data_IF_587559615497
#
_entry.id   IF_587559615497
#
_cell.length_a   1.000
_cell.length_b   1.000
_cell.length_c   1.000
_cell.angle_alpha   90.00
_cell.angle_beta   90.00
_cell.angle_gamma   90.00
#
_symmetry.space_group_name_H-M   'P 1'
#
loop_
_entity.id
_entity.type
_entity.pdbx_description
1 polymer ?
#
# COMPACT_ATOMS: atom_id res chain seq x y z
N UNK A 1 3.94 6.19 -14.42
CA UNK A 1 4.68 5.46 -13.44
C UNK A 1 3.68 4.24 -12.23
N UNK A 2 2.88 4.38 -11.86
CA UNK A 2 1.60 3.36 -11.55
C UNK A 2 0.67 2.86 -12.10
N UNK A 3 1.44 2.21 -13.17
CA UNK A 3 0.89 1.30 -14.31
C UNK A 3 1.30 -0.12 -13.97
N UNK A 4 0.46 -0.68 -13.71
CA UNK A 4 1.19 -2.56 -14.03
C UNK A 4 1.22 -2.71 -15.30
N UNK A 5 2.21 -3.43 -15.57
CA UNK A 5 2.38 -3.79 -17.16
C UNK A 5 2.26 -5.38 -17.72
N UNK A 6 2.33 -5.41 -18.87
CA UNK A 6 1.41 -6.63 -19.60
C UNK A 6 2.83 -7.41 -19.90
N UNK A 7 2.98 -8.75 -19.38
CA UNK A 7 3.80 -9.71 -19.81
C UNK A 7 4.03 -9.74 -21.72
N UNK A 8 5.03 -9.75 -22.28
CA UNK A 8 4.78 -10.29 -23.81
C UNK A 8 4.00 -11.42 -24.15
N UNK A 9 3.10 -12.15 -23.57
CA UNK A 9 1.87 -13.30 -23.26
C UNK A 9 0.92 -12.53 -23.34
N UNK A 10 0.82 -11.13 -23.09
CA UNK A 10 -0.33 -10.56 -23.15
C UNK A 10 -1.10 -10.89 -21.70
N UNK A 11 -0.58 -11.33 -20.81
CA UNK A 11 -1.36 -11.75 -19.10
C UNK A 11 -0.68 -10.48 -18.10
N UNK A 12 -1.56 -10.21 -17.08
CA UNK A 12 -1.09 -9.15 -15.92
C UNK A 12 0.14 -9.41 -15.03
N UNK A 13 1.43 -9.18 -15.13
CA UNK A 13 2.89 -9.12 -13.65
C UNK A 13 2.01 -9.58 -12.49
N UNK A 14 2.10 -10.85 -12.43
CA UNK A 14 1.46 -11.33 -11.13
C UNK A 14 1.84 -10.54 -9.79
N UNK A 15 2.64 -10.15 -10.07
CA UNK A 15 3.30 -8.28 -8.82
C UNK A 15 2.48 -7.42 -8.94
N UNK A 16 1.78 -7.30 -9.76
CA UNK A 16 0.83 -6.15 -10.40
C UNK A 16 1.75 -4.63 -10.73
N UNK A 17 3.18 -4.86 -10.36
CA UNK A 17 4.52 -4.22 -10.88
C UNK A 17 4.38 -2.78 -12.09
N UNK A 18 4.89 -2.20 -11.61
CA UNK A 18 5.15 -1.01 -13.22
C UNK A 18 6.19 0.54 -12.82
N UNK A 19 7.21 0.45 -13.52
CA UNK A 19 8.49 1.14 -13.62
C UNK A 19 8.90 1.46 -11.60
N UNK A 20 8.81 0.69 -10.76
CA UNK A 20 9.44 0.37 -9.58
C UNK A 20 8.08 0.37 -8.59
N UNK A 21 7.41 0.64 -8.92
CA UNK A 21 6.21 0.45 -7.76
C UNK A 21 4.84 -1.20 -8.55
N UNK A 22 4.65 -1.80 -6.99
CA UNK A 22 3.50 -2.40 -6.89
C UNK A 22 2.67 -1.86 -6.52
N UNK A 23 1.41 -2.21 -7.40
CA UNK A 23 0.27 -1.82 -7.27
C UNK A 23 -1.01 -2.99 -7.29
N UNK A 24 -1.71 -2.85 -6.05
CA UNK A 24 -2.25 -3.56 -5.26
C UNK A 24 -3.39 -2.82 -4.67
N UNK A 25 -4.53 -3.54 -4.52
CA UNK A 25 -5.99 -3.42 -3.65
C UNK A 25 -5.54 -3.45 -1.94
N UNK A 26 -5.77 -2.39 -1.35
CA UNK A 26 -6.32 -2.90 -0.02
C UNK A 26 -7.88 -2.94 0.09
N UNK A 27 -8.01 -4.19 1.01
CA UNK A 27 -9.46 -4.02 1.57
C UNK A 27 -9.66 -2.97 2.47
N UNK A 28 -10.90 -2.39 2.62
CA UNK A 28 -11.48 -1.86 3.85
C UNK A 28 -12.49 -2.08 3.88
N UNK A 29 -13.47 -2.03 4.70
CA UNK A 29 -15.23 -2.09 5.09
C UNK A 29 -15.42 -0.76 5.90
N UNK A 30 -16.34 -0.78 4.96
CA UNK A 30 -17.16 0.21 5.59
C UNK A 30 -17.88 0.46 6.75
N UNK A 31 -17.53 0.76 7.82
CA UNK A 31 -18.24 0.63 9.15
C UNK A 31 -19.46 1.39 8.99
N UNK A 32 -20.39 1.88 8.71
CA UNK A 32 -22.00 2.34 8.25
C UNK A 32 -22.64 0.98 7.32
N UNK A 33 -22.00 0.77 6.27
CA UNK A 33 -23.14 -0.23 4.78
C UNK A 33 -22.16 -1.76 5.48
N UNK A 34 -21.20 -1.92 6.35
CA UNK A 34 -20.80 -3.54 6.40
C UNK A 34 -20.01 -3.80 5.23
N UNK A 35 -20.38 -3.11 3.69
CA UNK A 35 -19.50 -3.85 2.76
C UNK A 35 -18.11 -3.84 2.95
N UNK A 36 -17.28 -4.43 1.99
CA UNK A 36 -16.09 -4.15 1.49
C UNK A 36 -15.82 -3.71 0.27
N UNK A 37 -14.79 -2.94 0.19
CA UNK A 37 -14.37 -1.65 -0.85
C UNK A 37 -12.91 -2.09 -1.32
N UNK A 38 -12.48 -2.51 -2.15
CA UNK A 38 -10.99 -2.22 -2.50
C UNK A 38 -10.41 -1.22 -2.90
N UNK A 39 -9.74 -0.39 -2.20
CA UNK A 39 -8.70 0.89 -2.50
C UNK A 39 -7.82 0.68 -3.24
N UNK A 40 -7.37 1.41 -4.40
CA UNK A 40 -5.86 1.42 -4.26
C UNK A 40 -4.86 1.68 -4.27
N UNK A 41 -3.78 0.58 -3.80
CA UNK A 41 -2.72 0.81 -2.75
C UNK A 41 -1.57 0.80 -4.04
N UNK A 42 -0.55 1.82 -4.03
CA UNK A 42 0.63 1.66 -4.56
C UNK A 42 2.24 1.78 -3.46
N UNK A 43 3.02 0.88 -3.52
CA UNK A 43 3.98 0.99 -2.65
C UNK A 43 5.15 0.74 -3.27
N UNK A 44 6.16 0.98 -2.47
CA UNK A 44 7.73 0.24 -2.96
C UNK A 44 8.15 -0.24 -1.46
N UNK A 45 8.96 -1.00 -1.37
CA UNK A 45 9.35 -1.58 -0.09
C UNK A 45 11.18 -1.71 -0.46
N UNK A 46 11.62 -1.19 0.95
CA UNK A 46 13.53 -1.45 0.86
C UNK A 46 13.66 -2.34 1.55
N UNK A 47 14.69 -3.41 1.57
CA UNK A 47 15.71 -3.78 2.96
C UNK A 47 17.06 -4.10 2.67
N UNK A 48 17.77 -3.10 3.73
CA UNK A 48 19.19 -3.53 3.74
C UNK A 48 19.49 -3.77 5.43
N UNK A 49 21.02 -4.33 5.55
CA UNK A 49 21.19 -5.49 6.67
C UNK A 49 21.02 -4.25 8.00
N UNK A 50 20.39 -4.51 9.01
CA UNK A 50 19.45 -3.78 9.39
C UNK A 50 18.78 -3.04 9.60
N UNK A 51 17.88 -3.07 8.37
CA UNK A 51 16.60 -1.83 8.23
C UNK A 51 15.55 -2.33 7.21
N UNK A 52 14.41 -2.18 7.50
CA UNK A 52 13.23 -2.07 6.42
C UNK A 52 12.62 -0.59 6.39
N UNK A 53 12.49 -0.36 5.46
CA UNK A 53 11.54 0.84 4.91
C UNK A 53 10.14 0.46 4.11
N UNK A 54 9.14 1.39 3.86
CA UNK A 54 8.03 1.35 2.83
C UNK A 54 7.53 2.32 2.52
N UNK A 55 7.60 3.03 1.50
CA UNK A 55 6.70 4.19 1.09
C UNK A 55 5.02 3.26 0.41
N UNK A 56 4.00 3.93 0.65
CA UNK A 56 2.60 3.77 0.51
C UNK A 56 2.01 4.71 0.31
N UNK A 57 1.13 4.91 -1.00
CA UNK A 57 0.66 5.91 -1.55
C UNK A 57 -1.03 5.39 -1.58
N UNK A 58 -2.35 5.92 -1.37
CA UNK A 58 -3.44 6.16 -1.25
C UNK A 58 -3.93 6.96 -1.87
N UNK A 59 -3.96 6.83 -3.73
CA UNK A 59 -4.62 8.19 -4.14
C UNK A 59 -6.02 8.43 -3.32
N UNK A 60 -6.88 7.78 -3.65
CA UNK A 60 -8.38 7.64 -3.24
C UNK A 60 -9.00 8.47 -1.73
N UNK A 61 -7.98 8.25 -0.82
CA UNK A 61 -7.58 9.37 0.00
C UNK A 61 -6.77 10.55 0.39
N UNK A 62 -6.11 10.22 -0.31
CA UNK A 62 -4.96 11.65 -0.77
C UNK A 62 -4.00 11.41 0.47
N UNK A 63 -3.95 10.05 0.81
CA UNK A 63 -3.15 9.59 1.83
C UNK A 63 -1.65 9.04 1.64
N UNK A 64 -0.26 9.58 2.37
CA UNK A 64 0.95 8.78 1.89
C UNK A 64 1.36 8.49 2.90
N UNK A 65 1.92 7.31 3.31
CA UNK A 65 2.46 6.42 4.61
C UNK A 65 4.09 5.97 4.76
N UNK A 66 4.93 7.11 4.59
CA UNK A 66 6.19 6.68 4.82
C UNK A 66 6.67 5.71 6.45
N UNK A 67 7.28 4.83 6.59
CA UNK A 67 7.80 4.63 7.85
C UNK A 67 8.65 3.35 7.04
N UNK A 68 9.84 3.33 8.69
CA UNK A 68 11.41 3.38 8.42
C UNK A 68 11.18 2.65 9.72
N UNK A 69 11.71 1.46 9.79
CA UNK A 69 12.87 1.03 10.77
C UNK A 69 14.20 0.37 11.11
N UNK A 70 14.79 -0.20 11.93
CA UNK A 70 16.16 -0.30 12.32
C UNK A 70 16.29 -1.75 12.63
N UNK A 71 15.39 -2.35 12.13
CA UNK A 71 15.19 -4.05 12.42
C UNK A 71 14.59 -4.57 10.90
N UNK A 72 14.64 -5.98 10.91
CA UNK A 72 14.58 -6.57 9.90
C UNK A 72 13.32 -8.20 10.23
N UNK A 73 12.26 -7.78 9.90
CA UNK A 73 11.33 -9.28 10.29
C UNK A 73 11.76 -9.91 9.02
N UNK A 74 11.18 -11.60 9.53
CA UNK A 74 11.23 -12.45 8.49
C UNK A 74 10.09 -11.67 7.21
N UNK A 75 11.07 -12.17 5.78
CA UNK A 75 9.87 -11.19 4.71
C UNK A 75 10.20 -10.02 4.48
N UNK A 76 11.37 -9.21 4.97
CA UNK A 76 12.03 -8.40 4.73
C UNK A 76 11.39 -6.63 4.90
N UNK A 77 10.35 -5.74 3.93
CA UNK A 77 9.10 -5.10 4.34
C UNK A 77 8.46 -5.46 4.60
N UNK A 78 7.90 -6.49 3.63
CA UNK A 78 6.19 -6.92 3.87
C UNK A 78 5.48 -6.74 5.11
N UNK A 79 6.44 -6.99 6.85
CA UNK A 79 5.85 -6.98 7.38
C UNK A 79 5.51 -5.32 7.54
N UNK A 80 6.50 -4.82 7.62
CA UNK A 80 6.34 -3.07 7.69
C UNK A 80 5.14 -2.59 6.48
N UNK A 81 5.08 -2.81 5.56
CA UNK A 81 4.11 -2.68 4.86
C UNK A 81 2.86 -3.06 5.38
N UNK A 82 2.34 -4.21 5.96
CA UNK A 82 0.92 -4.60 6.49
C UNK A 82 1.18 -3.26 7.78
N UNK A 83 1.83 -3.06 8.70
CA UNK A 83 1.52 -1.90 9.77
C UNK A 83 1.44 -0.81 8.83
N UNK A 84 1.75 -0.26 8.08
CA UNK A 84 1.79 0.86 6.68
C UNK A 84 0.05 1.00 6.64
N UNK A 85 -0.11 -0.45 6.62
CA UNK A 85 -1.57 -0.03 5.64
C UNK A 85 -2.34 -0.33 6.89
N UNK A 86 -2.51 -0.58 8.04
CA UNK A 86 -2.83 -0.42 9.82
C UNK A 86 -2.75 1.22 10.22
N UNK A 87 -1.76 1.59 9.96
CA UNK A 87 -1.74 2.96 10.14
C UNK A 87 -2.50 3.95 9.01
N UNK A 88 -2.38 3.65 7.62
CA UNK A 88 -3.65 4.39 6.52
C UNK A 88 -4.88 3.98 7.15
N UNK A 89 -5.44 2.65 7.39
CA UNK A 89 -6.97 2.67 7.99
C UNK A 89 -7.23 3.69 8.82
N UNK A 90 -6.57 3.65 9.99
CA UNK A 90 -7.21 5.01 11.40
C UNK A 90 -7.06 6.14 10.73
N UNK A 91 -6.72 6.97 9.66
CA UNK A 91 -6.66 8.07 8.88
C UNK A 91 -8.43 7.94 8.02
N UNK A 92 -8.54 6.74 7.34
CA UNK A 92 -9.33 6.74 6.50
C UNK A 92 -10.60 6.68 7.37
N UNK A 93 -10.41 5.58 8.26
CA UNK A 93 -12.09 5.74 9.30
C UNK A 93 -12.11 6.72 9.75
N UNK A 94 -11.44 7.76 10.24
CA UNK A 94 -11.49 8.57 10.84
C UNK A 94 -12.48 9.59 10.67
N UNK A 95 -13.32 9.95 11.45
CA UNK A 95 -14.26 11.16 10.62
C UNK A 95 -14.02 12.43 10.89
N UNK A 96 -13.70 12.75 9.96
CA UNK A 96 -13.32 13.65 9.64
C UNK A 96 -12.68 14.29 8.64
N UNK A 97 -12.58 14.13 7.33
CA UNK A 97 -12.37 14.54 5.66
C UNK A 97 -13.23 14.57 5.02
N UNK A 98 -14.36 15.46 5.13
CA UNK A 98 -14.70 16.48 4.15
C UNK A 98 -14.27 17.64 4.05
N UNK A 99 -13.68 17.69 2.77
CA UNK A 99 -13.33 18.96 2.19
C UNK A 99 -12.40 20.11 2.62
N UNK A 100 -11.46 19.93 1.63
CA UNK A 100 -11.04 21.50 1.45
C UNK A 100 -11.42 21.89 -0.25
#
# INVERSE_FOLDING_TARGET
MFTSRTLPSGEKNPRHYGLGWTIGGLVITDEQTGEDEIITLIHHGGTRAGSATILMIIPDHNIVVAMTSNSIGRGGSDPLASIAAKVARVFIDSPGHTGL
#
